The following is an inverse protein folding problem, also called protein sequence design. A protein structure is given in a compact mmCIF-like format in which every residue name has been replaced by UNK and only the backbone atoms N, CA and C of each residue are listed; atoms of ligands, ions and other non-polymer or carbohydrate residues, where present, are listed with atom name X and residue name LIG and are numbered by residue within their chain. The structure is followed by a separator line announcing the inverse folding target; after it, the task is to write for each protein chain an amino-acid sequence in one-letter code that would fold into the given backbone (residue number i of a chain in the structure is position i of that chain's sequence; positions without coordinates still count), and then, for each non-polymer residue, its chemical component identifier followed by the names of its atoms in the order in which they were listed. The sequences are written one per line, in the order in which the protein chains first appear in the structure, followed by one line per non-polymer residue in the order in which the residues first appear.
data_IF_189622904686
#
_entry.id   IF_189622904686
#
_cell.length_a   1.000
_cell.length_b   1.000
_cell.length_c   1.000
_cell.angle_alpha   90.00
_cell.angle_beta   90.00
_cell.angle_gamma   90.00
#
_symmetry.space_group_name_H-M   'P 1'
#
loop_
_entity.id
_entity.type
_entity.pdbx_description
1 polymer ?
#
# COMPACT_ATOMS: atom_id res chain seq x y z
N UNK A 1 1.27 27.41 22.05
CA UNK A 1 -0.17 27.15 21.69
C UNK A 1 -0.81 28.24 20.22
N UNK A 2 -0.32 27.94 18.89
CA UNK A 2 -0.79 28.97 18.09
C UNK A 2 -2.31 29.18 18.09
N UNK A 3 -2.88 29.71 18.48
CA UNK A 3 -4.42 29.98 18.40
C UNK A 3 -4.24 30.22 16.96
N UNK A 4 -6.03 29.26 16.69
CA UNK A 4 -6.09 29.12 15.06
C UNK A 4 -6.71 30.11 14.31
N UNK A 5 -6.03 31.19 13.68
CA UNK A 5 -6.69 32.53 13.40
C UNK A 5 -7.40 31.69 12.09
N UNK A 6 -9.02 31.63 11.63
CA UNK A 6 -9.02 31.12 10.80
C UNK A 6 -8.78 31.98 9.25
N UNK A 7 -8.35 31.07 8.25
CA UNK A 7 -7.90 32.25 6.73
C UNK A 7 -9.13 32.37 6.33
N UNK A 8 -9.16 33.93 6.16
CA UNK A 8 -10.01 34.77 5.43
C UNK A 8 -9.36 34.98 3.86
N UNK A 9 -10.69 34.94 3.30
CA UNK A 9 -10.40 35.61 2.39
C UNK A 9 -11.20 37.15 2.00
N UNK A 10 -10.65 37.60 0.53
CA UNK A 10 -10.97 39.02 0.25
C UNK A 10 -10.23 39.30 -0.89
N UNK A 11 -10.30 40.41 -1.31
CA UNK A 11 -10.19 41.23 -2.55
C UNK A 11 -8.98 42.96 -2.51
N UNK A 12 -8.12 42.74 -2.35
CA UNK A 12 -7.40 43.80 -2.37
C UNK A 12 -7.86 45.18 -3.25
N UNK A 13 -8.72 46.27 -2.42
CA UNK A 13 -9.12 47.31 -2.85
C UNK A 13 -8.47 48.73 -2.78
N UNK A 14 -7.17 48.64 -2.31
CA UNK A 14 -6.28 49.98 -2.36
C UNK A 14 -5.10 49.19 -1.69
N UNK A 15 -3.96 49.79 -2.17
CA UNK A 15 -2.17 49.90 -2.18
C UNK A 15 -1.92 51.39 -2.88
N UNK A 16 -1.05 51.04 -1.65
CA UNK A 16 0.03 53.07 -1.25
C UNK A 16 1.41 52.57 -1.61
N UNK A 17 1.94 52.09 -2.55
CA UNK A 17 3.33 51.75 -2.76
C UNK A 17 4.26 52.56 -2.16
N UNK A 18 4.14 53.76 -2.45
CA UNK A 18 4.48 55.12 -1.84
C UNK A 18 5.27 54.50 -0.21
N UNK A 19 3.81 54.19 0.77
CA UNK A 19 3.76 54.01 2.16
C UNK A 19 3.92 52.22 2.52
N UNK A 20 3.81 51.60 1.45
CA UNK A 20 4.35 50.12 1.81
C UNK A 20 2.95 49.36 2.08
N UNK A 21 1.64 50.11 2.09
CA UNK A 21 0.58 49.55 3.17
C UNK A 21 -0.84 49.08 1.74
N UNK A 22 -1.95 48.89 2.33
CA UNK A 22 -3.14 48.45 1.60
C UNK A 22 -4.27 48.07 2.27
N UNK A 23 -5.31 47.86 1.75
CA UNK A 23 -6.68 47.19 2.65
C UNK A 23 -6.98 45.98 1.64
N UNK A 24 -8.00 45.13 2.39
CA UNK A 24 -8.28 43.59 1.71
C UNK A 24 -9.77 44.70 2.12
N UNK A 25 -10.63 43.82 1.32
CA UNK A 25 -11.96 43.90 1.68
C UNK A 25 -12.74 42.85 1.27
N UNK A 26 -13.23 41.86 3.20
CA UNK A 26 -13.93 40.82 2.77
C UNK A 26 -15.00 40.19 2.38
N UNK A 27 -15.88 39.32 1.71
CA UNK A 27 -17.16 39.12 1.03
C UNK A 27 -17.80 39.48 2.25
N UNK A 28 -17.91 39.89 3.56
CA UNK A 28 -18.81 40.17 4.80
C UNK A 28 -18.62 41.98 4.46
N UNK A 29 -18.03 42.78 3.58
CA UNK A 29 -17.83 44.15 3.45
C UNK A 29 -16.68 44.63 4.87
N UNK A 30 -16.06 44.03 5.43
CA UNK A 30 -15.43 44.72 6.31
C UNK A 30 -13.90 44.90 5.88
N UNK A 31 -13.22 45.98 5.97
CA UNK A 31 -11.78 46.17 5.28
C UNK A 31 -10.86 46.21 6.52
N UNK A 32 -10.33 45.41 6.02
CA UNK A 32 -8.43 44.93 6.91
C UNK A 32 -7.59 45.74 6.21
N UNK A 33 -6.65 46.29 7.21
CA UNK A 33 -5.39 46.65 6.99
C UNK A 33 -4.44 45.66 6.45
N UNK A 34 -3.49 45.98 5.69
CA UNK A 34 -1.85 45.20 5.61
C UNK A 34 -1.17 46.02 5.71
N UNK A 35 0.01 45.58 5.31
CA UNK A 35 1.21 46.12 4.88
C UNK A 35 2.15 45.43 3.91
N UNK A 36 2.92 45.58 3.62
CA UNK A 36 3.47 45.10 2.59
C UNK A 36 4.62 44.24 3.18
N UNK A 37 5.33 43.68 4.37
CA UNK A 37 5.69 42.87 5.03
C UNK A 37 4.69 41.71 5.22
N UNK A 38 3.39 41.68 5.48
CA UNK A 38 2.50 40.70 5.50
C UNK A 38 2.19 39.69 4.36
N UNK A 39 2.21 40.30 3.08
CA UNK A 39 2.49 39.90 1.94
C UNK A 39 3.51 38.94 1.65
N UNK A 40 3.34 37.62 1.34
CA UNK A 40 3.98 36.58 1.11
C UNK A 40 4.29 36.45 -0.41
N UNK A 41 4.54 37.29 -1.22
CA UNK A 41 5.21 37.36 -2.46
C UNK A 41 6.40 37.87 -2.62
N UNK A 42 7.45 37.79 -3.96
CA UNK A 42 8.34 38.54 -4.25
C UNK A 42 7.96 39.87 -5.22
N UNK A 43 6.95 40.42 -5.23
CA UNK A 43 5.65 40.86 -5.88
C UNK A 43 5.45 42.45 -4.87
N UNK A 44 5.31 42.97 -5.45
CA UNK A 44 3.48 43.84 -5.23
C UNK A 44 2.42 43.83 -5.08
N UNK A 45 1.50 43.69 -4.11
CA UNK A 45 0.11 43.82 -4.22
C UNK A 45 -0.57 44.99 -5.66
N UNK A 46 -1.91 44.32 -6.58
CA UNK A 46 -2.75 44.40 -7.23
C UNK A 46 -3.95 44.59 -7.03
N UNK A 47 -4.58 46.09 -6.99
CA UNK A 47 -5.67 46.47 -7.21
C UNK A 47 -6.37 45.31 -7.89
N UNK A 48 -7.43 44.59 -6.79
CA UNK A 48 -8.21 43.75 -7.19
C UNK A 48 -8.02 42.22 -7.56
N UNK A 49 -6.76 41.74 -7.32
CA UNK A 49 -6.41 40.43 -6.74
C UNK A 49 -7.12 39.91 -5.58
N UNK A 50 -7.38 39.13 -5.73
CA UNK A 50 -8.10 38.35 -4.01
C UNK A 50 -6.75 37.17 -3.71
N UNK A 51 -7.51 37.38 -2.25
CA UNK A 51 -6.19 37.08 -1.42
C UNK A 51 -6.47 36.20 0.47
N UNK A 52 -5.57 35.61 -0.03
CA UNK A 52 -6.18 34.67 1.58
C UNK A 52 -4.94 35.25 2.44
N UNK A 53 -6.23 35.37 4.13
CA UNK A 53 -4.80 35.92 4.88
C UNK A 53 -5.70 35.35 6.56
N UNK A 54 -4.77 35.74 7.33
CA UNK A 54 -5.08 35.26 8.81
C UNK A 54 -5.52 36.54 9.53
N UNK A 55 -6.48 36.72 10.08
CA UNK A 55 -6.52 38.32 10.87
C UNK A 55 -5.99 37.75 12.35
N UNK A 56 -5.17 39.09 12.57
CA UNK A 56 -4.59 39.51 13.64
C UNK A 56 -4.73 40.76 14.31
N UNK A 57 -4.06 41.16 15.46
CA UNK A 57 -4.38 43.00 15.91
C UNK A 57 -2.67 42.82 15.93
N UNK A 58 -2.70 44.28 15.52
CA UNK A 58 -1.21 45.18 15.77
C UNK A 58 -1.06 44.98 17.19
N UNK A 59 0.45 45.90 17.66
CA UNK A 59 0.60 46.62 19.08
C UNK A 59 -0.67 47.49 19.63
N UNK A 60 -1.45 48.14 19.16
CA UNK A 60 -2.17 48.98 19.56
C UNK A 60 -3.67 48.43 19.70
N UNK A 61 -3.96 47.33 18.93
CA UNK A 61 -5.28 46.27 19.24
C UNK A 61 -6.31 47.22 17.99
N UNK A 62 -5.68 47.23 16.43
CA UNK A 62 -6.35 47.33 15.54
C UNK A 62 -6.00 45.90 14.58
N UNK A 63 -7.04 45.70 13.88
CA UNK A 63 -7.47 44.40 13.12
C UNK A 63 -6.64 44.70 12.11
N UNK A 64 -5.69 43.90 11.62
CA UNK A 64 -4.64 44.02 10.63
C UNK A 64 -4.64 42.50 10.18
N UNK A 65 -4.52 42.41 8.09
CA UNK A 65 -4.31 41.17 8.11
C UNK A 65 -3.10 40.39 8.10
N UNK A 66 -2.52 39.62 8.48
CA UNK A 66 -1.24 38.63 8.77
C UNK A 66 -1.26 37.37 7.66
N UNK A 67 -0.13 37.24 7.25
CA UNK A 67 -0.28 36.10 6.43
C UNK A 67 -0.40 36.37 4.84
N UNK A 68 -0.60 37.29 4.44
CA UNK A 68 -1.35 37.29 3.07
C UNK A 68 -0.70 36.87 1.55
N UNK A 69 -1.55 36.33 1.30
CA UNK A 69 -1.01 35.39 -0.05
C UNK A 69 -2.06 35.47 -1.25
N UNK A 70 -1.55 35.68 -2.12
CA UNK A 70 -2.64 34.94 -3.47
C UNK A 70 -3.25 34.28 -3.68
N UNK A 71 -4.81 34.18 -3.37
CA UNK A 71 -5.21 33.03 -3.44
C UNK A 71 -4.96 31.64 -4.29
N UNK A 72 -4.93 32.67 -5.88
CA UNK A 72 -4.36 31.06 -6.99
C UNK A 72 -3.24 30.57 -6.34
N UNK A 73 -2.15 31.12 -5.86
CA UNK A 73 -1.26 30.65 -5.26
C UNK A 73 -1.23 29.68 -4.66
N UNK A 74 -2.15 29.90 -3.89
CA UNK A 74 -2.80 29.10 -2.71
C UNK A 74 -3.50 28.16 -3.03
N UNK A 75 -4.16 28.05 -3.54
CA UNK A 75 -5.04 27.20 -4.77
C UNK A 75 -4.07 25.95 -5.30
N UNK A 76 -3.45 26.96 -6.04
CA UNK A 76 -2.46 25.71 -6.92
C UNK A 76 -1.51 25.29 -6.17
N UNK A 77 -0.66 25.55 -5.33
CA UNK A 77 0.08 25.35 -3.83
C UNK A 77 -1.03 23.64 -3.11
N UNK A 78 -1.93 23.85 -2.89
CA UNK A 78 -3.22 22.83 -2.27
C UNK A 78 -3.33 21.90 -2.91
N UNK A 79 -3.75 22.07 -4.46
CA UNK A 79 -4.22 21.03 -5.55
C UNK A 79 -3.20 20.50 -5.96
N UNK A 80 -1.84 21.22 -6.12
CA UNK A 80 -0.42 19.79 -6.08
C UNK A 80 -0.33 19.30 -5.32
N UNK A 81 -0.14 19.89 -3.51
CA UNK A 81 -0.14 18.92 -2.65
C UNK A 81 -1.19 18.00 -2.03
N UNK A 82 -2.67 17.89 -2.95
CA UNK A 82 -3.72 17.00 -2.91
C UNK A 82 -3.22 16.45 -3.60
N UNK A 83 -2.74 16.65 -5.16
CA UNK A 83 -2.34 15.38 -6.06
C UNK A 83 -1.30 14.61 -5.61
N UNK A 84 -0.07 14.89 -4.79
CA UNK A 84 0.90 14.41 -4.50
C UNK A 84 0.44 13.27 -3.45
N UNK A 85 -0.89 14.00 -2.57
CA UNK A 85 -1.14 12.86 -1.60
C UNK A 85 -1.94 11.94 -1.69
N UNK A 86 -3.12 12.54 -2.94
CA UNK A 86 -3.62 11.47 -3.70
C UNK A 86 -2.44 10.22 -4.17
N UNK A 87 -1.93 10.29 -4.88
CA UNK A 87 -0.92 9.42 -5.54
C UNK A 87 -0.44 8.82 -4.42
N UNK A 88 0.13 9.06 -3.79
CA UNK A 88 0.62 8.58 -2.28
C UNK A 88 -0.25 7.45 -1.46
N UNK A 89 -1.51 8.07 -1.63
CA UNK A 89 -2.76 6.95 -0.57
C UNK A 89 -3.02 5.90 -1.52
N UNK A 90 -3.00 5.98 -3.38
CA UNK A 90 -3.25 5.15 -3.78
C UNK A 90 -2.36 4.00 -3.88
N UNK A 91 -1.22 4.24 -4.19
CA UNK A 91 -0.11 3.37 -3.96
C UNK A 91 -0.45 2.53 -2.53
N UNK A 92 -0.25 3.28 -1.53
CA UNK A 92 -0.23 2.80 0.06
C UNK A 92 -1.42 1.74 -0.15
N UNK A 93 -2.50 1.86 -0.53
CA UNK A 93 -4.07 1.49 -0.75
C UNK A 93 -3.55 0.19 -1.18
N UNK A 94 -3.13 0.29 -2.94
CA UNK A 94 -3.18 -0.96 -3.65
C UNK A 94 -1.60 -2.01 -2.92
N UNK A 95 -0.97 -1.67 -2.21
CA UNK A 95 0.04 -2.58 -1.30
C UNK A 95 -0.97 -2.70 -0.20
N UNK A 96 -1.45 -2.22 0.39
CA UNK A 96 -2.54 -2.86 1.69
C UNK A 96 -3.71 -4.04 0.78
N UNK A 97 -4.07 -3.55 -0.26
CA UNK A 97 -5.17 -4.44 -1.11
C UNK A 97 -4.76 -5.82 -1.63
N UNK A 98 -3.13 -5.69 -1.97
CA UNK A 98 -2.42 -6.88 -2.16
C UNK A 98 -1.64 -8.07 -1.09
N UNK A 99 -1.21 -7.27 -0.02
CA UNK A 99 -1.01 -7.85 1.46
C UNK A 99 -2.70 -8.77 1.86
N UNK A 100 -3.47 -8.21 1.97
CA UNK A 100 -4.82 -8.76 2.29
C UNK A 100 -5.49 -9.87 1.93
N UNK A 101 -5.01 -9.80 0.41
CA UNK A 101 -5.28 -10.72 -0.57
C UNK A 101 -4.11 -11.69 -0.47
N UNK A 102 -3.21 -11.78 -0.61
CA UNK A 102 -1.85 -12.76 0.04
C UNK A 102 -2.71 -13.09 1.37
N UNK A 103 -2.72 -12.98 2.43
CA UNK A 103 -3.46 -13.34 3.33
C UNK A 103 -4.40 -14.35 3.62
N UNK A 104 -5.87 -13.38 2.34
CA UNK A 104 -6.49 -14.35 2.39
C UNK A 104 -6.50 -15.41 1.38
N UNK A 105 -5.42 -16.23 1.02
CA UNK A 105 -4.68 -16.91 0.43
C UNK A 105 -4.62 -18.34 0.82
N UNK A 106 -3.38 -17.80 2.14
CA UNK A 106 -3.60 -18.62 3.56
C UNK A 106 -4.66 -19.66 4.09
N UNK A 107 -5.49 -19.28 4.14
CA UNK A 107 -6.73 -20.35 4.16
C UNK A 107 -7.32 -21.46 3.18
N UNK A 108 -6.24 -21.23 2.05
CA UNK A 108 -6.54 -21.77 1.14
C UNK A 108 -5.32 -23.27 2.11
N UNK A 109 -4.33 -22.97 1.99
CA UNK A 109 -3.38 -23.52 2.56
C UNK A 109 -3.52 -24.20 3.99
N UNK A 110 -4.20 -23.91 4.71
CA UNK A 110 -4.97 -23.88 6.29
C UNK A 110 -5.81 -25.29 5.94
N UNK A 111 -7.23 -24.77 5.06
CA UNK A 111 -8.33 -25.95 4.50
C UNK A 111 -7.67 -26.90 4.01
N UNK A 112 -6.73 -26.74 3.02
CA UNK A 112 -5.45 -28.06 2.19
C UNK A 112 -4.90 -28.97 3.60
N UNK A 113 -4.52 -28.51 4.31
CA UNK A 113 -3.64 -29.29 5.63
C UNK A 113 -4.98 -29.99 6.47
N UNK A 114 -5.58 -29.28 6.98
CA UNK A 114 -7.10 -29.50 7.15
C UNK A 114 -7.73 -30.63 6.57
N UNK A 115 -7.96 -30.63 5.31
CA UNK A 115 -8.17 -31.85 4.70
C UNK A 115 -7.36 -33.29 5.00
N UNK A 116 -6.39 -32.82 4.77
CA UNK A 116 -5.23 -34.03 4.57
C UNK A 116 -5.28 -34.82 5.87
N UNK A 117 -4.98 -34.15 6.64
CA UNK A 117 -5.22 -34.51 8.12
C UNK A 117 -6.40 -35.36 8.40
N UNK A 118 -8.17 -35.00 7.57
CA UNK A 118 -8.86 -35.55 8.25
C UNK A 118 -8.92 -36.54 7.45
N UNK A 119 -8.66 -36.62 6.52
CA UNK A 119 -8.52 -38.01 5.67
C UNK A 119 -7.30 -38.99 6.02
N UNK A 120 -6.61 -38.72 6.87
CA UNK A 120 -5.33 -39.42 7.37
C UNK A 120 -6.19 -40.06 8.82
N UNK A 121 -6.79 -39.12 9.69
CA UNK A 121 -7.55 -39.77 10.71
C UNK A 121 -9.08 -40.63 10.40
N UNK A 122 -9.30 -40.59 9.17
CA UNK A 122 -10.13 -41.13 8.82
C UNK A 122 -9.82 -43.02 8.09
N UNK A 123 -8.08 -42.66 8.38
CA UNK A 123 -7.73 -43.75 7.75
C UNK A 123 -7.66 -44.12 6.23
N UNK A 124 -8.27 -42.84 5.62
CA UNK A 124 -8.16 -42.98 4.30
C UNK A 124 -6.58 -42.17 3.34
N UNK A 125 -6.05 -41.90 4.09
CA UNK A 125 -4.73 -41.58 3.95
C UNK A 125 -3.87 -41.94 4.94
N UNK A 126 -2.44 -42.10 4.45
CA UNK A 126 -1.17 -42.25 5.19
C UNK A 126 -0.70 -41.36 5.60
N UNK A 127 -0.28 -40.81 7.24
CA UNK A 127 0.78 -39.48 7.84
C UNK A 127 1.68 -39.56 7.02
N UNK A 128 2.53 -40.36 6.63
CA UNK A 128 3.99 -40.27 5.42
C UNK A 128 3.45 -39.13 4.32
N UNK A 129 1.98 -39.09 3.90
CA UNK A 129 1.72 -38.21 2.60
C UNK A 129 1.56 -36.86 3.03
N UNK A 130 1.03 -37.01 4.69
CA UNK A 130 0.62 -35.75 5.32
C UNK A 130 2.58 -35.25 5.61
N UNK A 131 3.25 -36.00 6.37
CA UNK A 131 4.62 -35.53 6.19
C UNK A 131 5.41 -35.20 5.10
N UNK A 132 4.94 -35.89 3.80
CA UNK A 132 5.57 -35.17 2.66
C UNK A 132 5.42 -34.22 2.44
N UNK A 133 4.19 -33.79 2.27
CA UNK A 133 4.02 -32.05 2.46
C UNK A 133 3.94 -31.05 3.39
N UNK A 134 4.36 -31.62 4.58
CA UNK A 134 4.86 -30.52 5.80
C UNK A 134 6.16 -30.73 5.53
N UNK A 135 7.15 -31.22 4.87
CA UNK A 135 8.45 -30.98 4.93
C UNK A 135 9.17 -30.88 3.54
N UNK A 136 7.91 -30.89 2.44
CA UNK A 136 8.46 -30.40 1.15
C UNK A 136 8.09 -28.63 1.56
N UNK A 137 7.13 -28.37 2.56
CA UNK A 137 7.05 -26.73 2.34
C UNK A 137 7.78 -26.59 3.27
N UNK A 138 8.44 -26.88 4.30
CA UNK A 138 9.32 -26.24 5.22
C UNK A 138 10.56 -26.14 4.12
N UNK A 139 11.39 -27.00 3.48
CA UNK A 139 12.16 -26.60 2.23
C UNK A 139 11.93 -25.82 1.53
N UNK A 140 10.70 -25.82 0.98
CA UNK A 140 10.08 -24.66 -0.21
C UNK A 140 10.34 -23.35 0.38
N UNK A 141 9.85 -23.16 1.55
CA UNK A 141 9.96 -21.75 2.21
C UNK A 141 11.33 -21.48 2.83
N UNK A 142 12.79 -22.38 3.02
CA UNK A 142 13.68 -21.93 3.46
C UNK A 142 14.52 -21.39 1.90
N UNK A 143 14.55 -21.99 0.79
CA UNK A 143 14.38 -21.84 -0.13
C UNK A 143 14.42 -20.30 -1.15
N UNK A 144 12.92 -20.18 -0.40
CA UNK A 144 12.57 -18.97 -0.91
C UNK A 144 12.92 -17.94 0.41
N UNK A 145 13.59 -17.99 1.49
CA UNK A 145 13.98 -17.36 1.92
C UNK A 145 15.78 -17.10 1.84
N UNK A 146 16.40 -18.04 1.15
CA UNK A 146 17.68 -18.26 0.90
C UNK A 146 17.68 -17.79 -0.16
N UNK A 147 16.82 -17.31 -1.22
CA UNK A 147 16.95 -17.01 -2.13
C UNK A 147 16.29 -15.12 -2.44
N UNK A 148 15.43 -14.83 -1.28
CA UNK A 148 15.44 -13.56 -0.64
C UNK A 148 16.89 -12.86 -0.27
N UNK A 149 17.22 -13.80 0.59
CA UNK A 149 18.57 -13.23 1.28
C UNK A 149 19.82 -12.99 -0.19
N UNK A 150 20.00 -13.87 -0.65
CA UNK A 150 20.87 -13.87 -1.78
C UNK A 150 20.82 -12.30 -2.79
N UNK A 151 19.18 -12.01 -3.24
CA UNK A 151 18.90 -11.14 -3.70
C UNK A 151 19.23 -9.86 -3.21
N UNK A 152 19.03 -9.59 -1.48
CA UNK A 152 19.77 -8.75 -0.82
C UNK A 152 21.18 -8.34 -0.73
N UNK A 153 21.70 -9.55 -1.16
CA UNK A 153 23.76 -9.38 -0.93
C UNK A 153 24.18 -9.13 -2.09
N UNK A 154 23.52 -9.47 -3.19
CA UNK A 154 23.84 -9.65 -4.83
C UNK A 154 24.40 -10.97 -5.04
N UNK A 155 24.16 -11.98 -4.36
CA UNK A 155 24.60 -13.35 -4.25
C UNK A 155 24.01 -13.92 -5.56
N UNK A 156 24.54 -14.91 -5.98
CA UNK A 156 23.99 -16.37 -7.15
C UNK A 156 22.64 -16.72 -5.99
N UNK A 157 21.44 -16.28 -6.94
CA UNK A 157 20.01 -16.51 -6.56
C UNK A 157 19.68 -17.84 -7.27
N UNK A 158 18.70 -18.39 -6.30
CA UNK A 158 18.11 -19.51 -6.61
C UNK A 158 16.92 -19.57 -7.93
N UNK A 159 17.00 -20.41 -9.15
CA UNK A 159 16.78 -20.43 -10.44
C UNK A 159 15.35 -20.83 -9.92
N UNK A 160 14.31 -19.87 -11.33
CA UNK A 160 12.92 -19.69 -10.66
C UNK A 160 12.32 -21.04 -10.71
N UNK A 161 12.87 -21.68 -11.80
CA UNK A 161 12.24 -23.17 -11.99
C UNK A 161 12.44 -24.30 -10.52
N UNK A 162 13.41 -23.84 -10.10
CA UNK A 162 13.75 -25.15 -9.03
C UNK A 162 12.55 -24.66 -7.50
N UNK A 163 12.38 -23.20 -7.30
CA UNK A 163 11.19 -22.90 -6.43
C UNK A 163 9.97 -23.69 -7.15
N UNK A 164 9.40 -23.28 -8.38
CA UNK A 164 8.24 -24.16 -9.06
C UNK A 164 8.42 -25.43 -8.62
N UNK A 165 9.45 -26.73 -9.29
CA UNK A 165 8.90 -27.62 -8.60
C UNK A 165 8.99 -28.41 -7.36
N UNK A 166 10.00 -27.41 -6.58
CA UNK A 166 9.64 -27.60 -5.11
C UNK A 166 8.13 -27.27 -4.73
N UNK A 167 7.35 -26.41 -5.26
CA UNK A 167 6.07 -26.10 -5.17
C UNK A 167 4.93 -27.36 -5.63
N UNK A 168 5.35 -27.37 -6.86
CA UNK A 168 4.68 -28.93 -7.76
C UNK A 168 4.56 -29.92 -6.85
N UNK A 169 6.07 -30.77 -6.33
CA UNK A 169 5.92 -31.43 -5.71
C UNK A 169 5.18 -31.70 -4.33
N UNK A 170 4.91 -30.57 -3.61
CA UNK A 170 3.86 -30.70 -2.57
C UNK A 170 4.28 -29.19 -2.01
N UNK A 171 5.39 -28.63 -2.28
CA UNK A 171 5.91 -27.04 -1.12
C UNK A 171 4.86 -26.43 -1.40
N UNK A 172 3.94 -26.03 -2.25
CA UNK A 172 3.11 -25.12 -2.55
C UNK A 172 2.20 -24.56 -1.66
N UNK A 173 2.12 -25.32 0.01
CA UNK A 173 1.43 -24.24 0.53
C UNK A 173 2.71 -23.37 1.49
N UNK A 174 3.72 -24.12 1.44
CA UNK A 174 5.37 -23.66 1.86
C UNK A 174 6.03 -22.08 1.30
N UNK A 175 5.78 -22.41 -0.19
CA UNK A 175 5.75 -21.46 -0.90
C UNK A 175 5.00 -19.97 -0.90
N UNK A 176 3.80 -19.97 -0.41
CA UNK A 176 2.80 -19.56 -0.43
C UNK A 176 2.96 -18.96 1.38
N UNK A 177 3.58 -19.27 1.62
CA UNK A 177 3.87 -18.95 2.99
C UNK A 177 4.58 -17.93 3.14
N UNK A 178 5.79 -18.07 1.88
CA UNK A 178 7.19 -17.27 1.70
C UNK A 178 6.71 -16.56 0.77
N UNK A 179 6.15 -16.34 -0.10
CA UNK A 179 5.41 -15.38 -0.56
C UNK A 179 4.80 -14.13 -0.29
N UNK A 180 4.11 -14.39 0.71
CA UNK A 180 3.35 -13.69 1.89
C UNK A 180 4.12 -12.62 3.08
N UNK A 181 4.71 -13.83 4.06
CA UNK A 181 5.71 -12.62 4.89
C UNK A 181 7.30 -12.51 4.43
N UNK A 182 7.58 -13.85 3.36
CA UNK A 182 8.93 -13.04 2.96
C UNK A 182 8.67 -11.79 1.31
N UNK A 183 7.74 -11.12 1.04
CA UNK A 183 7.52 -10.14 -0.20
C UNK A 183 7.93 -10.53 -1.13
N UNK A 184 8.87 -11.35 -0.97
CA UNK A 184 9.40 -12.09 -2.73
C UNK A 184 9.02 -12.99 -3.48
N UNK A 185 9.19 -12.14 -4.73
CA UNK A 185 8.32 -12.95 -5.84
C UNK A 185 7.11 -13.11 -5.61
N UNK A 186 6.41 -12.34 -5.33
CA UNK A 186 4.71 -12.11 -5.42
C UNK A 186 3.82 -11.53 -6.19
N UNK A 187 5.07 -10.59 -6.48
CA UNK A 187 4.50 -9.63 -7.99
C UNK A 187 4.19 -9.40 -9.55
N UNK A 188 5.31 -10.63 -9.37
CA UNK A 188 6.17 -10.88 -11.09
C UNK A 188 4.63 -11.65 -11.57
N UNK A 189 4.05 -11.43 -12.65
CA UNK A 189 2.75 -11.93 -13.55
C UNK A 189 3.14 -13.96 -13.81
N UNK A 190 4.34 -13.63 -14.57
CA UNK A 190 5.25 -14.95 -14.94
C UNK A 190 5.39 -15.95 -13.88
N UNK A 191 6.03 -15.57 -12.70
CA UNK A 191 6.35 -16.18 -11.49
C UNK A 191 4.93 -16.62 -10.64
N UNK A 192 3.89 -15.79 -10.56
CA UNK A 192 2.85 -16.11 -10.46
C UNK A 192 2.10 -17.05 -10.98
N UNK A 193 1.79 -17.16 -12.33
CA UNK A 193 1.45 -18.36 -13.32
C UNK A 193 1.86 -19.43 -12.98
N UNK A 194 2.81 -19.57 -13.42
CA UNK A 194 3.82 -20.73 -12.85
C UNK A 194 3.56 -21.46 -11.29
N UNK A 195 3.12 -20.46 -10.20
CA UNK A 195 2.82 -20.88 -8.95
C UNK A 195 1.44 -21.63 -8.76
N UNK A 196 0.74 -21.17 -9.40
CA UNK A 196 -0.98 -21.39 -9.81
C UNK A 196 -0.88 -22.20 -10.28
N UNK A 197 -0.32 -22.85 -11.21
CA UNK A 197 -0.11 -23.76 -12.16
C UNK A 197 0.13 -25.21 -10.82
N UNK A 198 1.06 -24.74 -10.34
CA UNK A 198 1.28 -26.00 -9.01
C UNK A 198 0.71 -26.37 -7.85
N UNK A 199 -0.15 -25.19 -7.39
CA UNK A 199 -1.53 -24.80 -6.89
C UNK A 199 -2.92 -25.97 -7.34
N UNK A 200 -2.88 -25.93 -8.72
CA UNK A 200 -4.08 -26.34 -9.43
C UNK A 200 -3.61 -28.06 -9.26
N UNK A 201 -2.39 -28.53 -10.19
CA UNK A 201 -2.18 -29.81 -9.78
C UNK A 201 -2.51 -30.25 -8.03
N UNK A 202 -2.07 -29.83 -7.21
CA UNK A 202 -2.03 -30.16 -6.77
C UNK A 202 -3.51 -30.42 -5.38
N UNK A 203 -4.25 -29.24 -5.91
CA UNK A 203 -5.66 -29.62 -5.70
C UNK A 203 -6.32 -30.88 -6.70
N UNK A 204 -6.04 -30.86 -7.55
CA UNK A 204 -6.31 -31.92 -8.66
C UNK A 204 -5.95 -33.58 -8.25
N UNK A 205 -5.29 -33.50 -7.82
CA UNK A 205 -4.59 -34.46 -7.35
C UNK A 205 -5.42 -34.87 -5.81
N UNK A 206 -5.40 -34.10 -4.93
CA UNK A 206 -6.10 -34.18 -3.72
C UNK A 206 -7.96 -34.39 -4.18
N UNK A 207 -8.47 -34.16 -5.41
CA UNK A 207 -9.74 -33.85 -5.61
C UNK A 207 -9.59 -35.61 -6.07
N UNK A 208 -8.51 -35.98 -7.13
CA UNK A 208 -8.47 -37.82 -7.96
C UNK A 208 -8.66 -38.24 -6.59
N UNK A 209 -7.71 -38.18 -5.49
CA UNK A 209 -7.67 -39.04 -3.82
C UNK A 209 -9.17 -38.75 -3.35
N UNK A 210 -9.56 -37.94 -3.30
CA UNK A 210 -11.22 -37.66 -2.54
C UNK A 210 -12.21 -38.67 -3.76
N UNK A 211 -12.27 -38.49 -4.58
CA UNK A 211 -12.92 -39.39 -5.56
C UNK A 211 -12.20 -40.96 -5.28
N UNK A 212 -13.19 -41.81 -5.17
CA UNK A 212 -12.84 -43.32 -4.86
C UNK A 212 -12.02 -44.38 -5.44
N UNK A 213 -12.12 -43.36 -6.86
CA UNK A 213 -10.63 -44.49 -7.70
C UNK A 213 -9.44 -44.37 -7.08
N UNK A 214 -8.79 -42.51 -6.57
CA UNK A 214 -7.29 -42.24 -6.24
C UNK A 214 -7.06 -43.31 -5.03
N UNK A 215 -7.88 -43.70 -3.94
CA UNK A 215 -7.53 -44.47 -2.50
C UNK A 215 -6.89 -45.94 -3.36
N UNK A 216 -7.55 -46.48 -3.58
CA UNK A 216 -7.50 -47.82 -4.37
C UNK A 216 -6.16 -47.69 -5.19
N UNK A 217 -6.16 -46.90 -6.18
CA UNK A 217 -4.84 -47.20 -6.61
C UNK A 217 -3.35 -47.23 -5.46
N UNK A 218 -3.72 -45.68 -4.66
CA UNK A 218 -2.27 -45.67 -4.25
C UNK A 218 -1.91 -46.74 -3.25
N UNK A 219 -3.15 -47.14 -2.44
CA UNK A 219 -3.14 -48.47 -1.88
C UNK A 219 -2.24 -49.30 -2.43
N UNK A 220 -2.70 -49.81 -4.05
CA UNK A 220 -2.16 -50.98 -4.54
C UNK A 220 -0.61 -51.13 -4.85
N UNK A 221 -0.14 -49.51 -4.89
CA UNK A 221 0.96 -49.48 -5.65
C UNK A 221 1.82 -48.91 -4.78
N UNK A 222 1.65 -48.06 -3.57
CA UNK A 222 2.80 -47.42 -3.14
C UNK A 222 2.88 -47.78 -1.42
N UNK A 223 2.07 -48.97 -0.67
CA UNK A 223 2.39 -49.92 -0.17
C UNK A 223 2.69 -51.10 0.14
#
# INVERSE_FOLDING_TARGET
MAKLMANKQGRVTKWQDDKGFGFIETEAGESVFFHVSAFKAQRRPVIGEEVVFTVGYDNQRRLQAKEVQELSFVQQKMAQKNKQIRQRNHKRNAQAEFEAGQKKRLFLGVGFYGVLILLAVMNKLSWLIVGWYAVLGMITYTMYAKDKAAAQNNDWRTPEMTLHVLSALGGWVGAMVAQTYLRHKSQKPEFRIAYYLTVIINMAGLLFILADGGLDFLQKNLI
#
